data_IF_369766020393
#
_entry.id   IF_369766020393
#
_cell.length_a   1.000
_cell.length_b   1.000
_cell.length_c   1.000
_cell.angle_alpha   90.00
_cell.angle_beta   90.00
_cell.angle_gamma   90.00
#
_symmetry.space_group_name_H-M   'P 1'
#
loop_
_entity.id
_entity.type
_entity.pdbx_description
1 polymer ?
#
# COMPACT_ATOMS: atom_id res chain seq x y z
N UNK A 1 -6.91 2.25 -38.34
CA UNK A 1 -5.94 0.82 -37.18
C UNK A 1 -6.15 1.17 -35.74
N UNK A 2 -6.94 0.36 -34.85
CA UNK A 2 -7.22 1.04 -33.56
C UNK A 2 -6.29 0.97 -32.64
N UNK A 3 -5.41 1.67 -32.01
CA UNK A 3 -4.33 1.45 -30.97
C UNK A 3 -4.71 0.82 -29.77
N UNK A 4 -4.33 0.11 -29.29
CA UNK A 4 -4.75 -1.07 -28.62
C UNK A 4 -4.13 -0.75 -26.83
N UNK A 5 -5.51 0.76 -26.88
CA UNK A 5 -5.12 1.19 -25.25
C UNK A 5 -4.92 0.25 -24.18
N UNK A 6 -3.95 -0.72 -24.38
CA UNK A 6 -3.61 -1.22 -23.05
C UNK A 6 -2.43 -0.32 -22.07
N UNK A 7 -4.02 0.45 -21.16
CA UNK A 7 -3.06 1.25 -20.06
C UNK A 7 -2.85 0.01 -19.08
N UNK A 8 -1.58 -0.34 -19.31
CA UNK A 8 -0.75 -1.16 -17.97
C UNK A 8 -1.28 -0.34 -16.73
N UNK A 9 -2.46 -1.13 -16.22
CA UNK A 9 -2.51 -1.14 -14.92
C UNK A 9 -1.18 -1.40 -13.76
N UNK A 10 -0.34 -0.34 -13.47
CA UNK A 10 1.00 -0.69 -12.64
C UNK A 10 -0.45 -0.62 -11.30
N UNK A 11 0.11 -2.54 -11.05
CA UNK A 11 0.29 -3.11 -10.13
C UNK A 11 1.25 -3.61 -9.17
N UNK A 12 1.76 -2.76 -7.79
CA UNK A 12 2.64 -3.13 -7.31
C UNK A 12 2.40 -4.36 -5.77
N UNK A 13 2.51 -5.39 -5.54
CA UNK A 13 2.27 -6.05 -4.90
C UNK A 13 3.93 -6.54 -3.94
N UNK A 14 3.71 -5.89 -2.33
CA UNK A 14 4.28 -6.74 -1.29
C UNK A 14 3.77 -8.15 -0.41
N UNK A 15 4.67 -8.60 -0.59
CA UNK A 15 4.77 -10.25 0.15
C UNK A 15 5.12 -10.29 1.02
N UNK A 16 4.79 -10.39 2.63
CA UNK A 16 5.47 -11.09 3.49
C UNK A 16 4.77 -12.67 4.03
N UNK A 17 6.10 -13.18 4.72
CA UNK A 17 5.64 -14.89 5.28
C UNK A 17 6.76 -14.62 6.33
N UNK A 18 5.59 -15.06 7.33
CA UNK A 18 6.32 -15.00 8.92
C UNK A 18 5.70 -16.46 9.51
N UNK A 19 6.43 -17.71 10.38
CA UNK A 19 6.04 -18.09 11.03
C UNK A 19 4.94 -17.61 12.17
N UNK A 20 3.91 -17.90 12.68
CA UNK A 20 2.74 -17.79 13.60
C UNK A 20 3.21 -18.49 15.30
N UNK A 21 3.57 -18.10 15.96
CA UNK A 21 3.72 -18.51 16.96
C UNK A 21 3.12 -19.50 17.41
N UNK A 22 1.45 -18.55 17.54
CA UNK A 22 -0.04 -19.02 17.79
C UNK A 22 -0.22 -20.58 17.24
N UNK A 23 0.08 -20.65 16.02
CA UNK A 23 -0.36 -21.52 15.16
C UNK A 23 0.21 -22.71 14.85
N UNK A 24 1.71 -22.02 14.86
CA UNK A 24 2.79 -23.09 14.53
C UNK A 24 2.82 -23.24 12.87
N UNK A 25 2.28 -22.27 12.22
CA UNK A 25 1.94 -22.16 10.51
C UNK A 25 2.68 -20.68 9.47
N UNK A 26 3.25 -21.34 8.67
CA UNK A 26 3.87 -20.21 7.85
C UNK A 26 2.18 -19.67 7.31
N UNK A 27 2.14 -18.26 7.36
CA UNK A 27 1.29 -17.18 6.99
C UNK A 27 2.12 -16.41 6.03
N UNK A 28 1.37 -15.97 5.41
CA UNK A 28 1.26 -14.68 4.42
C UNK A 28 0.29 -14.05 4.32
N UNK A 29 1.05 -12.55 4.70
CA UNK A 29 0.39 -11.29 4.65
C UNK A 29 0.39 -10.82 3.27
N UNK A 30 0.29 -9.73 2.36
CA UNK A 30 0.11 -9.32 1.36
C UNK A 30 -0.38 -7.65 1.30
N UNK A 31 0.32 -7.02 0.62
CA UNK A 31 -0.22 -5.60 0.37
C UNK A 31 -0.06 -5.02 -1.16
N UNK A 32 -0.67 -4.85 -2.06
CA UNK A 32 -1.33 -4.48 -3.51
C UNK A 32 -1.85 -3.11 -3.44
N UNK A 33 -1.24 -2.39 -4.68
CA UNK A 33 -1.06 -1.12 -5.01
C UNK A 33 -1.40 -0.98 -6.32
N UNK A 34 -2.73 -0.70 -7.05
CA UNK A 34 -3.10 -0.61 -8.00
C UNK A 34 -3.14 0.67 -8.47
N UNK A 35 -2.63 1.68 -9.50
CA UNK A 35 -2.73 2.63 -10.02
C UNK A 35 -4.18 2.56 -11.48
N UNK A 36 -4.99 3.46 -11.55
CA UNK A 36 -6.15 3.76 -12.47
C UNK A 36 -5.66 5.09 -12.99
N UNK A 37 -5.02 4.82 -13.95
CA UNK A 37 -4.10 6.56 -14.57
C UNK A 37 -5.38 7.44 -14.58
N UNK A 38 -4.98 8.57 -14.74
CA UNK A 38 -5.57 9.77 -15.60
C UNK A 38 -6.28 9.38 -17.10
N UNK A 39 -7.43 9.80 -17.30
CA UNK A 39 -8.54 9.44 -18.32
C UNK A 39 -9.18 10.49 -18.98
N UNK A 40 -8.87 11.54 -19.88
CA UNK A 40 -10.22 12.11 -20.76
C UNK A 40 -11.02 11.29 -20.77
N UNK A 41 -12.52 12.25 -20.70
CA UNK A 41 -13.40 11.53 -20.73
C UNK A 41 -14.12 12.35 -22.54
N UNK A 42 -15.42 11.55 -22.93
CA UNK A 42 -15.87 12.08 -23.98
C UNK A 42 -15.94 13.53 -23.95
N UNK A 43 -16.90 13.91 -22.82
CA UNK A 43 -16.95 15.61 -22.81
C UNK A 43 -15.56 16.73 -22.69
N UNK A 44 -14.60 16.17 -22.90
CA UNK A 44 -13.04 16.76 -22.58
C UNK A 44 -12.31 17.25 -21.57
N UNK A 45 -13.40 16.40 -20.44
CA UNK A 45 -12.34 16.67 -18.82
C UNK A 45 -11.33 15.66 -19.00
N UNK A 46 -10.19 16.51 -17.98
CA UNK A 46 -9.47 15.25 -17.63
C UNK A 46 -9.79 14.89 -15.89
N UNK A 47 -9.85 13.29 -16.02
CA UNK A 47 -9.92 12.43 -14.28
C UNK A 47 -8.53 12.79 -13.57
N UNK A 48 -8.29 12.47 -12.22
CA UNK A 48 -6.67 12.45 -11.75
C UNK A 48 -6.18 11.12 -11.80
N UNK A 49 -7.13 10.13 -12.29
CA UNK A 49 -6.68 8.93 -11.79
C UNK A 49 -7.69 8.52 -10.54
N UNK A 50 -6.95 7.35 -10.17
CA UNK A 50 -7.31 6.41 -8.60
C UNK A 50 -6.60 5.15 -8.00
N UNK A 51 -5.62 5.29 -6.96
CA UNK A 51 -5.31 4.37 -6.59
C UNK A 51 -5.94 3.41 -5.43
N UNK A 52 -5.57 2.14 -5.97
CA UNK A 52 -6.69 1.06 -4.78
C UNK A 52 -5.56 0.24 -3.96
N UNK A 53 -5.74 0.86 -2.75
CA UNK A 53 -5.04 0.00 -2.24
C UNK A 53 -5.57 -1.38 -1.22
N UNK A 54 -5.00 -2.81 -1.57
CA UNK A 54 -5.52 -3.87 -0.77
C UNK A 54 -4.29 -4.61 0.05
N UNK A 55 -5.24 -4.99 1.24
CA UNK A 55 -3.93 -5.49 2.12
C UNK A 55 -5.42 -7.20 2.48
N UNK A 56 -4.33 -7.91 2.68
CA UNK A 56 -4.54 -9.34 2.77
C UNK A 56 -3.89 -10.32 3.93
N UNK A 57 -4.48 -11.88 4.63
CA UNK A 57 -3.59 -12.74 4.58
C UNK A 57 -3.99 -13.75 3.99
N UNK A 58 -3.22 -14.65 3.70
CA UNK A 58 -3.35 -15.65 2.62
C UNK A 58 -4.21 -15.48 1.63
N UNK A 59 -5.47 -15.76 1.58
CA UNK A 59 -6.48 -15.61 0.14
C UNK A 59 -7.55 -14.55 0.82
N UNK A 60 -7.39 -14.19 2.02
CA UNK A 60 -8.16 -13.34 2.42
C UNK A 60 -8.04 -12.00 2.20
N UNK A 61 -8.58 -11.11 1.54
CA UNK A 61 -8.68 -9.92 1.53
C UNK A 61 -9.28 -9.30 3.07
N UNK A 62 -8.39 -8.49 3.78
CA UNK A 62 -9.09 -7.55 5.11
C UNK A 62 -8.95 -6.20 5.44
N UNK A 63 -8.66 -5.49 3.94
CA UNK A 63 -9.20 -4.01 3.56
C UNK A 63 -8.88 -3.99 2.40
N UNK A 64 -9.67 -2.94 1.74
CA UNK A 64 -9.58 -2.65 0.10
C UNK A 64 -9.96 -0.61 0.23
N UNK A 65 -9.36 -0.12 -0.26
CA UNK A 65 -9.15 1.03 -0.10
C UNK A 65 -9.65 1.82 -1.45
N UNK A 66 -10.08 2.45 -2.19
CA UNK A 66 -10.26 3.53 -3.48
C UNK A 66 -10.06 4.65 -3.33
N UNK A 67 -8.29 5.12 -3.19
CA UNK A 67 -8.16 6.17 -2.87
C UNK A 67 -7.93 7.32 -4.46
N UNK A 68 -8.13 8.65 -3.76
CA UNK A 68 -7.75 9.90 -4.59
C UNK A 68 -6.24 9.58 -4.98
N UNK A 69 -5.72 10.56 -5.56
CA UNK A 69 -3.95 10.97 -5.73
C UNK A 69 -3.40 11.42 -4.59
N UNK A 70 -4.23 12.65 -3.71
CA UNK A 70 -4.15 13.29 -2.77
C UNK A 70 -4.12 12.50 -1.83
N UNK A 71 -5.27 12.12 -1.40
CA UNK A 71 -5.17 10.89 -0.23
C UNK A 71 -3.97 9.61 -0.27
N UNK A 72 -3.58 9.26 -0.90
CA UNK A 72 -2.85 8.26 -1.24
C UNK A 72 -1.24 9.27 -1.02
N UNK A 73 -1.18 10.12 -1.41
CA UNK A 73 0.09 10.87 -1.18
C UNK A 73 0.12 11.21 0.40
N UNK A 74 -1.13 11.65 1.10
CA UNK A 74 -1.15 11.77 2.51
C UNK A 74 -0.68 11.02 2.82
N UNK A 75 -1.26 9.34 3.06
CA UNK A 75 -0.93 8.34 3.57
C UNK A 75 0.40 7.69 3.33
N UNK A 76 0.77 8.08 2.09
CA UNK A 76 2.64 7.86 2.27
C UNK A 76 3.32 8.56 3.19
N UNK A 77 2.79 9.95 2.93
CA UNK A 77 4.03 10.63 4.77
C UNK A 77 3.33 10.71 5.55
N UNK A 78 2.09 10.42 6.25
CA UNK A 78 1.60 9.40 7.24
C UNK A 78 2.70 8.65 7.62
N UNK A 79 2.52 6.97 6.90
CA UNK A 79 3.48 6.54 7.20
C UNK A 79 4.76 6.19 7.18
N UNK A 80 5.62 7.54 6.55
CA UNK A 80 6.81 8.13 7.02
C UNK A 80 7.14 8.51 8.11
N UNK A 81 6.18 9.20 8.72
CA UNK A 81 6.26 9.61 9.86
C UNK A 81 6.27 9.01 11.07
N UNK A 82 4.96 8.03 10.81
CA UNK A 82 4.73 7.54 12.18
C UNK A 82 5.97 6.39 12.09
N UNK A 83 6.80 5.55 10.69
CA UNK A 83 7.99 4.59 10.88
C UNK A 83 9.00 5.23 11.59
N UNK A 84 9.45 6.61 11.81
CA UNK A 84 9.85 7.09 12.03
C UNK A 84 10.43 7.64 13.30
N UNK A 85 8.74 8.34 14.00
CA UNK A 85 8.62 8.38 15.54
C UNK A 85 8.71 6.99 16.39
N UNK A 86 8.78 5.34 15.71
CA UNK A 86 8.36 4.26 16.35
C UNK A 86 9.88 4.15 16.45
N UNK A 87 10.98 4.40 15.11
CA UNK A 87 12.43 3.53 15.15
C UNK A 87 13.30 5.21 16.52
N UNK A 88 12.54 6.01 16.30
CA UNK A 88 12.97 6.78 17.24
C UNK A 88 13.13 6.06 18.76
N UNK A 89 11.79 5.73 19.10
CA UNK A 89 11.13 5.70 20.72
C UNK A 89 12.33 4.44 21.11
N UNK A 90 11.80 3.13 19.88
CA UNK A 90 12.92 2.35 20.10
C UNK A 90 14.20 2.21 20.38
N UNK A 91 14.74 3.86 19.81
CA UNK A 91 16.19 3.94 20.08
C UNK A 91 16.72 4.31 21.37
N UNK A 92 15.41 5.22 22.05
CA UNK A 92 15.39 5.51 23.33
C UNK A 92 15.47 4.58 24.28
N UNK A 93 14.50 3.34 24.11
CA UNK A 93 14.24 2.33 25.31
C UNK A 93 15.71 1.76 25.07
N UNK A 94 16.65 1.39 24.02
CA UNK A 94 17.42 0.59 23.35
C UNK A 94 18.68 1.45 24.88
N UNK A 95 18.63 2.75 24.63
CA UNK A 95 20.01 3.46 25.19
C UNK A 95 19.50 3.35 27.25
N UNK A 96 18.16 3.49 27.15
CA UNK A 96 17.74 3.15 28.38
C UNK A 96 18.21 1.52 29.17
N UNK A 97 18.41 0.60 28.15
CA UNK A 97 18.02 -1.23 28.60
C UNK A 97 19.92 -1.08 29.01
N UNK A 98 20.41 -0.16 28.00
CA UNK A 98 22.23 -0.63 28.08
C UNK A 98 23.18 0.42 29.18
N UNK A 99 22.05 1.11 30.28
CA UNK A 99 22.66 1.95 31.46
C UNK A 99 22.44 0.86 32.32
#
# INVERSE_FOLDING_TARGET
>A
MAKSNQRYERRLQIKHFYDDRQTGKTKRTWLEVQLSPPEKTEEGWVNDGRVRLSLGEDRDIKGAFLLSVEEASRLYKALELIVEAHESEKAALWKEWNK
#
